data_IF_558238523222
#
_entry.id   IF_558238523222
#
_cell.length_a   1.000
_cell.length_b   1.000
_cell.length_c   1.000
_cell.angle_alpha   90.00
_cell.angle_beta   90.00
_cell.angle_gamma   90.00
#
_symmetry.space_group_name_H-M   'P 1'
#
loop_
_entity.id
_entity.type
_entity.pdbx_description
1 polymer ?
#
# COMPACT_ATOMS: atom_id res chain seq x y z
N UNK A 1 60.85 -31.31 13.35
CA UNK A 1 61.03 -32.17 15.21
C UNK A 1 60.12 -31.37 16.43
N UNK A 2 59.98 -32.68 17.31
CA UNK A 2 59.30 -32.13 18.44
C UNK A 2 59.30 -30.34 18.66
N UNK A 3 58.09 -29.91 19.14
CA UNK A 3 57.38 -29.77 20.72
C UNK A 3 56.11 -29.28 20.17
N UNK A 4 55.27 -30.46 21.29
CA UNK A 4 55.08 -30.28 22.53
C UNK A 4 54.80 -28.94 23.15
N UNK A 5 54.00 -28.70 23.77
CA UNK A 5 53.06 -27.63 24.98
C UNK A 5 51.57 -27.91 24.98
N UNK A 6 51.36 -28.63 26.09
CA UNK A 6 50.84 -28.56 27.30
C UNK A 6 49.33 -27.72 27.17
N UNK A 7 47.97 -28.46 28.02
CA UNK A 7 47.08 -28.48 28.24
C UNK A 7 46.68 -27.24 29.69
N UNK A 8 45.86 -26.42 29.63
CA UNK A 8 45.23 -25.66 30.96
C UNK A 8 44.08 -26.09 30.50
N UNK A 9 43.31 -25.94 31.85
CA UNK A 9 41.79 -26.40 32.00
C UNK A 9 41.62 -25.52 33.16
N UNK A 10 40.74 -24.94 32.80
CA UNK A 10 40.31 -23.89 34.17
C UNK A 10 38.41 -23.43 34.43
N UNK A 11 37.85 -24.99 34.88
CA UNK A 11 36.72 -24.84 34.83
C UNK A 11 36.40 -23.94 35.90
N UNK A 12 35.22 -22.89 36.30
CA UNK A 12 34.85 -22.09 37.60
C UNK A 12 33.13 -22.46 37.52
N UNK A 13 33.43 -23.21 38.44
CA UNK A 13 31.87 -23.34 39.94
C UNK A 13 31.77 -22.02 40.46
N UNK A 14 30.35 -21.43 40.41
CA UNK A 14 30.18 -20.29 40.75
C UNK A 14 28.76 -21.04 41.71
N UNK A 15 28.57 -21.43 42.52
CA UNK A 15 27.18 -22.00 43.10
C UNK A 15 26.63 -20.57 44.41
N UNK A 16 25.49 -20.57 44.15
CA UNK A 16 25.04 -20.27 45.53
C UNK A 16 24.51 -18.60 45.59
N UNK A 17 23.34 -17.93 45.48
CA UNK A 17 22.47 -17.68 46.67
C UNK A 17 21.62 -16.24 46.44
N UNK A 18 20.55 -16.45 47.23
CA UNK A 18 19.41 -15.27 47.67
C UNK A 18 18.18 -15.50 46.55
N UNK A 19 16.79 -15.74 47.05
CA UNK A 19 16.01 -14.89 48.01
C UNK A 19 14.75 -16.04 48.03
N UNK A 20 14.35 -15.96 49.65
CA UNK A 20 13.84 -16.54 50.73
C UNK A 20 11.98 -15.60 49.65
N UNK A 21 10.82 -16.57 49.31
CA UNK A 21 9.45 -16.23 49.10
C UNK A 21 8.97 -16.12 50.51
N UNK A 22 8.67 -14.88 50.49
CA UNK A 22 7.64 -14.13 51.48
C UNK A 22 6.35 -14.13 50.96
N UNK A 23 5.51 -15.09 51.59
CA UNK A 23 3.81 -15.21 51.16
C UNK A 23 3.49 -14.17 51.46
N UNK A 24 2.66 -13.27 51.02
CA UNK A 24 1.73 -12.14 51.46
C UNK A 24 0.28 -12.53 51.14
N UNK A 25 -0.10 -12.48 52.40
CA UNK A 25 -1.40 -13.08 52.80
C UNK A 25 -2.65 -11.99 51.81
N UNK A 26 -3.49 -12.94 51.05
CA UNK A 26 -4.81 -12.28 50.66
C UNK A 26 -5.43 -11.21 51.82
N UNK A 27 -5.36 -9.96 51.37
CA UNK A 27 -6.46 -8.67 51.69
C UNK A 27 -7.62 -8.91 51.09
N UNK A 28 -8.91 -9.89 51.76
CA UNK A 28 -10.34 -9.55 50.89
C UNK A 28 -11.23 -8.54 51.12
N UNK A 29 -10.53 -7.56 50.43
CA UNK A 29 -11.06 -5.85 50.86
C UNK A 29 -11.49 -4.54 50.17
N UNK A 30 -10.69 -4.57 49.03
CA UNK A 30 -10.59 -3.40 48.05
C UNK A 30 -11.16 -4.58 46.29
N UNK A 31 -12.67 -3.47 46.13
CA UNK A 31 -13.05 -3.46 45.31
C UNK A 31 -12.17 -2.42 43.94
N UNK A 32 -11.63 -2.94 43.03
CA UNK A 32 -10.55 -2.14 41.59
C UNK A 32 -12.14 -1.73 41.31
N UNK A 33 -12.67 -0.68 41.44
CA UNK A 33 -13.63 0.26 40.56
C UNK A 33 -12.37 0.40 39.45
N UNK A 34 -12.98 0.05 38.01
CA UNK A 34 -12.16 0.52 36.97
C UNK A 34 -11.54 1.89 37.18
N UNK A 35 -10.23 1.87 37.33
CA UNK A 35 -9.15 3.01 36.86
C UNK A 35 -9.84 3.06 35.68
N UNK A 36 -10.58 4.40 35.53
CA UNK A 36 -10.69 4.80 33.97
C UNK A 36 -9.13 4.89 33.66
N UNK A 37 -8.90 4.56 32.39
CA UNK A 37 -7.70 3.53 31.65
C UNK A 37 -7.31 5.29 31.09
N UNK A 38 -6.62 6.06 31.16
CA UNK A 38 -6.46 7.39 30.32
C UNK A 38 -5.96 6.46 28.60
N UNK A 39 -6.79 6.72 28.25
CA UNK A 39 -6.35 6.31 26.98
C UNK A 39 -4.98 6.81 26.28
N UNK A 40 -3.84 6.17 26.14
CA UNK A 40 -3.35 6.12 25.57
C UNK A 40 -3.58 6.02 24.17
N UNK A 41 -3.54 7.11 22.92
CA UNK A 41 -4.17 7.24 21.50
C UNK A 41 -3.34 6.07 21.23
N UNK A 42 -4.13 4.89 20.96
CA UNK A 42 -4.51 3.65 20.41
C UNK A 42 -2.81 3.92 19.70
N UNK A 43 -2.47 2.63 19.79
CA UNK A 43 -0.98 1.82 18.92
C UNK A 43 -1.69 1.16 17.60
N UNK A 44 -2.93 1.91 17.49
CA UNK A 44 -3.95 0.35 16.75
C UNK A 44 -4.89 1.69 16.58
N UNK A 45 -5.80 1.32 15.35
CA UNK A 45 -6.90 1.68 15.25
C UNK A 45 -7.88 0.51 14.65
N UNK A 46 -8.85 0.17 14.26
CA UNK A 46 -9.98 -0.53 13.47
C UNK A 46 -10.75 0.30 12.32
N UNK A 47 -10.37 0.07 11.04
CA UNK A 47 -10.98 0.40 10.02
C UNK A 47 -12.81 1.01 10.13
N UNK A 48 -12.99 1.88 10.29
CA UNK A 48 -14.67 2.74 10.22
C UNK A 48 -15.38 2.44 11.56
N UNK A 49 -14.47 2.25 12.46
CA UNK A 49 -14.41 2.67 14.09
C UNK A 49 -14.30 4.14 14.49
N UNK A 50 -15.45 4.87 14.94
CA UNK A 50 -15.19 6.23 15.12
C UNK A 50 -14.67 6.94 16.63
N UNK A 51 -14.36 5.87 16.85
CA UNK A 51 -13.74 6.17 18.14
C UNK A 51 -11.99 7.24 18.41
N UNK A 52 -11.86 8.51 18.93
CA UNK A 52 -10.95 8.84 19.15
C UNK A 52 -10.36 9.13 17.47
N UNK A 53 -11.32 9.71 16.39
CA UNK A 53 -11.22 9.94 15.38
C UNK A 53 -11.62 10.95 14.96
N UNK A 54 -11.14 12.13 13.95
CA UNK A 54 -11.50 13.48 13.35
C UNK A 54 -11.84 12.59 11.73
N UNK A 55 -12.71 12.91 11.68
CA UNK A 55 -13.37 12.01 10.61
C UNK A 55 -14.04 13.44 10.00
N UNK A 56 -13.22 13.46 8.14
CA UNK A 56 -14.27 14.22 6.93
C UNK A 56 -14.87 13.70 6.27
N UNK A 57 -16.28 12.86 6.36
CA UNK A 57 -17.18 12.29 5.32
C UNK A 57 -18.28 12.85 4.23
N UNK A 58 -17.29 13.99 3.71
CA UNK A 58 -17.64 14.18 2.89
C UNK A 58 -17.26 14.14 1.33
N UNK A 59 -18.03 13.24 0.56
CA UNK A 59 -18.04 12.51 -0.69
C UNK A 59 -17.34 13.21 -1.71
N UNK A 60 -16.05 12.91 -2.26
CA UNK A 60 -15.50 13.29 -3.18
C UNK A 60 -15.14 12.39 -4.58
N UNK A 61 -16.27 12.88 -5.57
CA UNK A 61 -15.87 12.44 -7.04
C UNK A 61 -14.79 12.69 -7.87
N UNK A 62 -13.83 11.85 -8.08
CA UNK A 62 -12.57 12.25 -8.58
C UNK A 62 -12.81 11.55 -9.88
N UNK A 63 -12.66 12.59 -11.39
CA UNK A 63 -13.36 11.78 -12.55
C UNK A 63 -12.79 13.12 -14.04
N UNK A 64 -11.27 12.66 -14.10
CA UNK A 64 -10.97 13.69 -15.24
C UNK A 64 -11.77 13.38 -16.90
N UNK A 65 -12.00 14.53 -17.29
CA UNK A 65 -12.58 14.42 -18.74
C UNK A 65 -11.41 13.27 -19.60
N UNK A 66 -12.02 13.22 -20.65
CA UNK A 66 -11.28 12.68 -21.96
C UNK A 66 -10.05 13.43 -22.09
N UNK A 67 -8.98 13.34 -22.04
CA UNK A 67 -7.44 13.75 -22.66
C UNK A 67 -7.39 14.80 -21.80
N UNK A 68 -7.94 14.81 -20.44
CA UNK A 68 -7.26 15.81 -19.26
C UNK A 68 -6.47 15.01 -18.06
N UNK A 69 -5.93 15.79 -17.63
CA UNK A 69 -5.64 15.18 -16.03
C UNK A 69 -6.14 16.12 -15.12
N UNK A 70 -6.53 15.45 -13.82
CA UNK A 70 -6.91 15.85 -12.41
C UNK A 70 -5.98 15.38 -11.36
N UNK A 71 -5.69 16.62 -10.55
CA UNK A 71 -5.02 16.63 -9.28
C UNK A 71 -5.88 16.98 -8.45
N UNK A 72 -5.94 16.12 -7.41
CA UNK A 72 -6.10 16.87 -5.51
C UNK A 72 -5.54 16.51 -4.95
N UNK A 73 -5.73 17.44 -3.76
CA UNK A 73 -4.83 17.95 -2.35
C UNK A 73 -5.83 17.21 -1.67
N UNK A 74 -5.05 16.31 -0.81
CA UNK A 74 -5.80 16.31 0.81
C UNK A 74 -4.93 16.94 1.70
N UNK A 75 -5.28 17.43 2.55
CA UNK A 75 -5.16 17.72 4.09
C UNK A 75 -5.63 17.33 5.06
N UNK A 76 -4.87 16.15 5.34
CA UNK A 76 -5.83 15.10 6.37
C UNK A 76 -5.85 15.69 7.75
N UNK A 77 -4.84 16.36 8.44
CA UNK A 77 -4.95 17.00 9.94
C UNK A 77 -5.53 18.69 9.61
N UNK A 78 -5.89 18.73 8.75
CA UNK A 78 -5.98 20.36 8.53
C UNK A 78 -5.17 21.18 8.89
N UNK A 79 -4.05 21.21 8.94
CA UNK A 79 -3.16 22.20 9.13
C UNK A 79 -3.17 23.25 7.97
N UNK A 80 -3.65 23.07 6.79
CA UNK A 80 -3.48 24.28 5.45
C UNK A 80 -2.11 23.20 4.84
N UNK A 81 -1.69 22.40 4.99
CA UNK A 81 -0.65 22.08 4.45
C UNK A 81 -1.39 20.61 3.25
N UNK A 82 -0.66 20.69 2.29
CA UNK A 82 -1.34 19.22 1.25
C UNK A 82 -0.42 17.67 2.18
N UNK A 83 -0.73 17.07 2.63
CA UNK A 83 -0.53 15.83 3.00
C UNK A 83 -0.11 14.97 1.94
N UNK A 84 -1.18 14.85 1.09
CA UNK A 84 -1.36 13.77 0.26
C UNK A 84 -1.88 14.20 -1.62
N UNK A 85 -1.27 13.42 -2.39
CA UNK A 85 -2.28 14.34 -3.29
C UNK A 85 -2.46 12.89 -4.51
N UNK A 86 -4.12 12.88 -5.08
CA UNK A 86 -4.22 11.69 -5.90
C UNK A 86 -4.27 12.57 -7.25
N UNK A 87 -3.21 11.82 -8.18
CA UNK A 87 -3.17 12.39 -9.48
C UNK A 87 -4.06 11.48 -10.44
N UNK A 88 -5.09 11.66 -11.60
CA UNK A 88 -5.49 11.16 -12.41
C UNK A 88 -5.07 11.66 -14.05
N UNK A 89 -4.86 10.90 -14.71
CA UNK A 89 -5.42 10.80 -16.32
C UNK A 89 -5.92 10.46 -16.98
N UNK A 90 -7.07 10.70 -18.17
CA UNK A 90 -7.37 10.17 -19.32
C UNK A 90 -6.60 10.54 -20.47
N UNK A 91 -6.35 9.35 -21.11
CA UNK A 91 -5.69 9.40 -22.85
C UNK A 91 -6.89 8.92 -23.70
N UNK A 92 -6.95 9.43 -24.99
CA UNK A 92 -7.40 8.09 -26.05
C UNK A 92 -6.56 8.47 -27.04
N UNK A 93 -5.98 7.21 -27.78
CA UNK A 93 -5.39 7.52 -29.33
C UNK A 93 -6.15 6.22 -30.30
N UNK A 94 -5.99 6.81 -31.34
CA UNK A 94 -5.89 5.97 -32.46
C UNK A 94 -5.17 4.64 -32.41
N UNK A 95 -5.93 3.11 -32.11
CA UNK A 95 -4.76 2.16 -32.30
C UNK A 95 -4.84 2.03 -31.06
N UNK A 96 -4.60 2.58 -29.70
CA UNK A 96 -4.06 2.11 -28.12
C UNK A 96 -5.70 2.11 -27.37
N UNK A 97 -6.72 2.47 -27.90
CA UNK A 97 -8.21 2.57 -27.20
C UNK A 97 -7.87 3.81 -26.28
N UNK A 98 -8.71 3.55 -24.99
CA UNK A 98 -8.68 4.63 -24.17
C UNK A 98 -7.91 3.96 -22.86
N UNK A 99 -7.15 4.81 -22.46
CA UNK A 99 -5.87 4.49 -20.92
C UNK A 99 -6.22 5.92 -20.48
N UNK A 100 -6.10 4.96 -19.13
CA UNK A 100 -6.44 5.72 -17.64
C UNK A 100 -5.14 5.49 -16.99
N UNK A 101 -4.82 6.36 -15.78
CA UNK A 101 -4.26 6.18 -15.03
C UNK A 101 -4.27 6.68 -13.55
N UNK A 102 -3.85 6.50 -12.61
CA UNK A 102 -3.98 7.32 -11.36
C UNK A 102 -3.03 6.89 -10.24
N UNK A 103 -2.43 7.55 -9.29
CA UNK A 103 -1.17 7.62 -8.45
C UNK A 103 -1.79 8.71 -7.18
N UNK A 104 -1.46 7.73 -6.50
CA UNK A 104 -1.70 8.46 -4.65
C UNK A 104 0.18 8.73 -4.53
N UNK A 105 0.57 9.88 -3.88
CA UNK A 105 1.72 10.36 -3.55
C UNK A 105 1.48 10.95 -2.41
N UNK A 106 2.39 10.90 -0.98
CA UNK A 106 2.85 11.92 -0.13
C UNK A 106 3.49 12.52 -0.71
N UNK A 107 2.98 14.01 -0.20
CA UNK A 107 3.52 15.42 -0.48
C UNK A 107 4.27 15.64 0.95
N UNK A 108 3.60 15.47 1.52
CA UNK A 108 4.46 15.59 3.01
C UNK A 108 5.35 14.73 4.10
N UNK A 109 6.35 15.32 4.07
CA UNK A 109 7.67 14.25 4.49
C UNK A 109 6.75 13.42 5.92
N UNK A 110 6.06 14.20 6.55
CA UNK A 110 5.76 13.16 7.76
C UNK A 110 4.19 12.46 7.28
N UNK A 111 3.75 12.09 6.26
CA UNK A 111 2.72 11.62 5.70
C UNK A 111 3.40 10.40 4.95
N UNK A 112 2.72 9.06 5.38
CA UNK A 112 3.21 8.09 4.60
C UNK A 112 1.66 7.54 4.99
N UNK A 113 2.08 5.94 3.60
CA UNK A 113 0.75 5.04 3.39
C UNK A 113 1.90 4.21 3.36
N UNK A 114 0.35 2.86 4.33
CA UNK A 114 0.43 1.82 4.57
C UNK A 114 1.02 0.85 2.78
N UNK A 115 1.97 0.00 3.25
CA UNK A 115 1.98 -0.83 1.93
C UNK A 115 3.18 -1.80 2.49
N UNK A 116 3.31 -2.37 1.16
CA UNK A 116 4.72 -3.46 1.07
C UNK A 116 5.73 -2.77 0.01
N UNK A 117 6.86 -3.46 -0.01
CA UNK A 117 7.83 -3.04 -1.11
C UNK A 117 7.65 -4.63 -1.87
N UNK A 118 7.37 -4.57 -3.24
CA UNK A 118 7.53 -5.93 -3.60
C UNK A 118 8.20 -5.74 -5.26
N UNK A 119 8.53 -6.47 -5.96
CA UNK A 119 9.12 -6.18 -7.41
C UNK A 119 8.25 -6.84 -7.91
N UNK A 120 8.43 -5.88 -9.35
CA UNK A 120 7.02 -5.72 -10.53
C UNK A 120 7.12 -6.41 -11.74
N UNK A 121 7.12 -7.82 -11.61
CA UNK A 121 6.79 -8.66 -12.94
C UNK A 121 6.04 -8.91 -13.98
N UNK A 122 6.64 -8.17 -15.19
CA UNK A 122 4.94 -8.22 -16.51
C UNK A 122 5.72 -8.99 -17.40
N UNK A 123 4.68 -9.55 -17.80
CA UNK A 123 4.50 -10.58 -18.93
C UNK A 123 4.57 -10.07 -20.43
N UNK A 124 4.33 -10.77 -20.87
CA UNK A 124 4.17 -10.66 -22.33
C UNK A 124 3.99 -11.77 -22.75
N UNK A 125 2.10 -11.76 -23.53
CA UNK A 125 1.51 -13.09 -23.95
C UNK A 125 1.14 -12.29 -25.57
N UNK A 126 1.33 -12.88 -26.64
CA UNK A 126 1.08 -12.87 -28.32
C UNK A 126 -0.01 -13.98 -28.39
N UNK A 127 -1.20 -13.82 -28.68
CA UNK A 127 -2.19 -14.05 -29.13
C UNK A 127 -2.30 -14.17 -30.41
N UNK A 128 -1.66 -15.38 -31.83
CA UNK A 128 -1.97 -15.09 -33.26
C UNK A 128 -3.75 -15.49 -33.73
N UNK A 129 -4.63 -14.18 -34.18
CA UNK A 129 -5.51 -14.77 -34.81
C UNK A 129 -5.43 -15.06 -36.28
N UNK A 130 -5.30 -16.22 -36.65
CA UNK A 130 -4.44 -16.40 -37.84
C UNK A 130 -5.53 -15.98 -39.23
N UNK A 131 -6.40 -15.27 -38.97
CA UNK A 131 -7.68 -14.89 -40.20
C UNK A 131 -7.12 -13.72 -41.00
N UNK A 132 -6.62 -12.45 -40.13
CA UNK A 132 -5.99 -11.58 -40.33
C UNK A 132 -4.61 -10.72 -40.22
N UNK A 133 -3.62 -12.01 -40.09
CA UNK A 133 -2.50 -11.60 -40.17
C UNK A 133 -2.42 -10.75 -38.39
N UNK A 134 -3.55 -10.79 -37.79
CA UNK A 134 -3.29 -9.51 -36.44
C UNK A 134 -2.77 -10.31 -35.49
N UNK A 135 -1.59 -9.74 -34.66
CA UNK A 135 -1.11 -10.47 -33.37
C UNK A 135 -1.51 -9.38 -32.57
N UNK A 136 -2.39 -9.98 -31.66
CA UNK A 136 -2.79 -9.75 -30.28
C UNK A 136 -1.62 -9.69 -29.28
N UNK A 137 -1.26 -8.37 -28.48
CA UNK A 137 -0.18 -8.84 -27.62
C UNK A 137 -0.52 -8.44 -26.11
N UNK A 138 -0.81 -9.09 -25.27
CA UNK A 138 -1.14 -8.74 -24.10
C UNK A 138 0.20 -8.52 -23.01
N UNK A 139 0.46 -7.32 -22.25
CA UNK A 139 1.39 -7.25 -20.96
C UNK A 139 0.13 -7.08 -19.99
N UNK A 140 0.86 -8.00 -19.25
CA UNK A 140 0.15 -8.40 -17.74
C UNK A 140 1.33 -8.84 -16.54
N UNK A 141 0.56 -8.86 -15.17
CA UNK A 141 1.92 -9.02 -14.19
C UNK A 141 1.36 -10.88 -13.86
N UNK A 142 -0.20 -11.25 -14.72
CA UNK A 142 -0.50 -12.47 -14.65
C UNK A 142 0.16 -13.38 -15.69
N UNK A 143 1.55 -14.11 -15.58
CA UNK A 143 1.53 -15.24 -16.64
C UNK A 143 -0.10 -15.54 -17.50
N UNK A 144 0.50 -15.75 -18.49
CA UNK A 144 -1.22 -16.26 -19.35
C UNK A 144 -0.88 -16.91 -19.49
N UNK A 145 -0.14 -17.50 -20.54
CA UNK A 145 1.12 -18.82 -20.91
C UNK A 145 1.88 -19.43 -20.55
N UNK A 146 2.27 -20.66 -19.98
CA UNK A 146 3.30 -21.09 -19.13
C UNK A 146 4.72 -20.82 -20.14
N UNK A 147 5.00 -20.58 -21.09
CA UNK A 147 5.86 -19.73 -22.06
C UNK A 147 6.43 -18.29 -22.56
N UNK A 148 5.11 -17.68 -21.67
CA UNK A 148 5.02 -15.93 -22.18
C UNK A 148 6.77 -15.54 -21.35
N UNK A 149 7.22 -14.49 -22.03
CA UNK A 149 8.86 -14.29 -21.96
C UNK A 149 8.51 -12.98 -20.47
N UNK A 150 9.45 -12.78 -19.62
CA UNK A 150 9.41 -11.91 -18.77
C UNK A 150 9.29 -10.31 -19.98
N UNK A 151 8.59 -9.28 -19.76
CA UNK A 151 8.88 -8.56 -20.43
C UNK A 151 10.07 -6.96 -19.60
N UNK A 152 9.78 -7.14 -18.22
CA UNK A 152 10.34 -6.00 -16.87
C UNK A 152 10.48 -7.08 -15.60
N UNK A 153 11.06 -6.67 -15.01
CA UNK A 153 11.42 -6.45 -13.96
C UNK A 153 11.61 -5.13 -12.52
N UNK A 154 10.64 -4.27 -12.37
CA UNK A 154 11.09 -3.09 -11.55
C UNK A 154 10.64 -3.51 -9.67
N UNK A 155 12.58 -3.57 -9.33
CA UNK A 155 12.94 -4.07 -7.80
C UNK A 155 11.81 -2.68 -6.89
N UNK A 156 11.51 -3.08 -5.63
CA UNK A 156 11.01 -2.21 -4.42
C UNK A 156 10.16 -1.18 -5.33
N UNK A 157 9.04 -1.67 -5.41
CA UNK A 157 7.68 -0.93 -5.67
C UNK A 157 7.08 -0.96 -4.54
N UNK A 158 6.51 0.15 -4.01
CA UNK A 158 5.46 0.25 -3.16
C UNK A 158 3.93 -0.53 -3.63
N UNK A 159 3.39 -1.00 -2.70
CA UNK A 159 2.37 -1.58 -2.79
C UNK A 159 1.32 -1.54 -1.72
N UNK A 160 0.27 -1.00 -2.13
CA UNK A 160 -1.28 -0.72 -1.06
C UNK A 160 -1.94 -1.32 -0.63
N UNK A 161 -1.79 -2.04 0.19
CA UNK A 161 -2.87 -3.19 0.93
C UNK A 161 -4.17 -2.84 1.10
N UNK A 162 -5.72 -3.02 0.13
CA UNK A 162 -6.61 -2.68 0.75
C UNK A 162 -7.05 -3.20 2.12
N UNK A 163 -7.38 -2.79 3.05
CA UNK A 163 -8.40 -3.57 4.09
C UNK A 163 -9.76 -3.16 3.44
N UNK A 164 -10.36 -4.09 4.78
CA UNK A 164 -12.11 -4.00 4.62
C UNK A 164 -12.35 -3.68 6.00
N UNK A 165 -13.81 -3.15 6.23
CA UNK A 165 -14.16 -2.55 7.36
C UNK A 165 -13.93 -3.49 8.91
N UNK A 166 -13.79 -2.81 9.84
CA UNK A 166 -13.02 -4.14 11.01
C UNK A 166 -11.83 -4.50 10.87
N UNK A 167 -11.07 -4.62 9.98
CA UNK A 167 -9.28 -4.67 10.10
C UNK A 167 -8.78 -3.47 10.87
N UNK A 168 -7.33 -4.13 11.43
CA UNK A 168 -6.59 -3.47 12.33
C UNK A 168 -5.47 -2.49 11.36
N UNK A 169 -5.57 -1.19 11.71
CA UNK A 169 -4.11 -0.60 11.49
C UNK A 169 -2.99 -0.79 12.95
N UNK A 170 -2.20 -0.79 12.55
CA UNK A 170 -0.96 -0.40 13.81
C UNK A 170 0.26 0.32 13.35
N UNK A 171 0.97 0.94 14.64
CA UNK A 171 2.24 2.09 14.29
C UNK A 171 2.93 0.69 13.83
N UNK A 172 3.22 -0.31 14.11
CA UNK A 172 4.14 -1.43 13.98
C UNK A 172 4.07 -1.91 12.07
N UNK A 173 2.89 -1.56 11.60
CA UNK A 173 2.78 -1.98 10.19
C UNK A 173 4.17 -0.69 9.60
N UNK A 174 4.44 -1.61 7.95
CA UNK A 174 5.19 -1.13 7.27
C UNK A 174 4.17 0.22 6.06
N UNK A 175 4.66 1.38 6.60
CA UNK A 175 4.52 2.80 5.99
C UNK A 175 6.19 3.27 4.98
N UNK A 176 4.82 3.86 3.75
CA UNK A 176 5.77 4.60 2.93
C UNK A 176 6.03 5.96 2.05
N UNK A 177 6.88 6.65 2.31
CA UNK A 177 6.62 8.01 1.72
C UNK A 177 7.03 7.84 0.22
N UNK A 178 5.89 7.65 -0.82
CA UNK A 178 5.75 7.53 -2.01
C UNK A 178 5.26 7.71 -3.03
N UNK A 179 5.45 7.50 -4.18
CA UNK A 179 4.34 7.41 -5.30
C UNK A 179 3.71 5.87 -5.19
N UNK A 180 2.50 5.97 -5.19
CA UNK A 180 1.70 4.70 -5.76
C UNK A 180 0.67 4.62 -6.47
N UNK A 181 0.81 3.60 -7.38
CA UNK A 181 0.20 3.35 -8.28
C UNK A 181 -1.46 2.94 -7.82
N UNK A 182 -2.29 3.94 -8.16
CA UNK A 182 -3.55 3.46 -7.60
C UNK A 182 -4.29 2.38 -9.35
N UNK A 183 -3.71 2.99 -10.49
CA UNK A 183 -4.25 2.37 -12.11
C UNK A 183 -2.97 2.63 -12.54
N UNK A 184 -2.85 1.17 -13.42
CA UNK A 184 -1.94 1.89 -14.60
C UNK A 184 -2.16 0.70 -16.59
N UNK A 185 -3.21 1.99 -16.96
CA UNK A 185 -3.02 0.89 -18.37
C UNK A 185 -2.06 1.34 -19.11
N UNK A 186 -1.23 1.99 -19.01
CA UNK A 186 -0.11 2.21 -20.01
C UNK A 186 1.43 1.34 -19.98
N UNK A 187 1.38 0.60 -20.76
CA UNK A 187 2.79 0.02 -20.98
C UNK A 187 3.14 0.77 -22.72
N UNK A 188 3.97 1.50 -22.88
CA UNK A 188 5.21 1.67 -24.14
C UNK A 188 6.04 0.65 -24.01
N UNK A 189 5.99 -0.13 -25.10
CA UNK A 189 7.26 -0.88 -25.28
C UNK A 189 7.55 -1.05 -26.62
N UNK A 190 8.49 -0.97 -27.26
CA UNK A 190 9.10 -1.16 -28.38
C UNK A 190 8.25 -2.15 -29.56
N UNK A 191 7.66 -2.01 -30.02
CA UNK A 191 6.90 -3.10 -31.33
C UNK A 191 8.04 -3.67 -31.80
N UNK A 192 8.55 -5.40 -31.78
CA UNK A 192 8.79 -5.90 -32.58
C UNK A 192 8.95 -5.50 -33.82
N UNK A 193 9.86 -5.31 -34.94
CA UNK A 193 9.78 -5.72 -36.31
C UNK A 193 8.96 -7.36 -36.75
N UNK A 194 7.43 -6.87 -36.99
CA UNK A 194 7.22 -8.31 -37.56
C UNK A 194 6.96 -7.60 -39.06
N UNK A 195 7.77 -8.26 -39.92
CA UNK A 195 7.41 -7.66 -41.60
C UNK A 195 6.15 -8.13 -41.78
N UNK A 196 5.60 -7.45 -42.95
CA UNK A 196 4.71 -7.47 -43.50
C UNK A 196 4.38 -8.67 -44.09
N UNK A 197 2.95 -9.71 -43.88
CA UNK A 197 1.74 -8.52 -43.70
C UNK A 197 1.38 -8.26 -41.92
N UNK A 198 1.94 -8.80 -41.37
CA UNK A 198 1.40 -8.65 -39.86
C UNK A 198 1.17 -7.07 -38.98
N UNK A 199 0.41 -7.22 -38.17
CA UNK A 199 0.01 -5.92 -38.07
C UNK A 199 -0.27 -6.31 -36.37
N UNK A 200 0.04 -5.93 -35.46
CA UNK A 200 0.41 -6.05 -33.92
C UNK A 200 -1.03 -4.57 -33.35
N UNK A 201 -1.76 -5.42 -32.55
CA UNK A 201 -2.48 -4.73 -31.77
C UNK A 201 -2.19 -5.00 -30.27
N UNK A 202 -1.83 -4.02 -29.65
CA UNK A 202 -1.20 -3.91 -28.27
C UNK A 202 -1.92 -3.76 -27.44
N UNK A 203 -2.74 -4.14 -26.21
CA UNK A 203 -3.32 -4.32 -24.69
C UNK A 203 -2.28 -4.47 -23.66
N UNK A 204 -2.57 -3.36 -22.96
CA UNK A 204 -1.85 -3.09 -21.68
C UNK A 204 -3.51 -3.29 -20.55
N UNK A 205 -3.22 -4.55 -20.13
CA UNK A 205 -3.94 -5.37 -18.70
C UNK A 205 -3.18 -5.95 -17.90
N UNK A 206 -2.57 -4.22 -17.24
CA UNK A 206 -1.53 -4.53 -16.04
C UNK A 206 -3.02 -4.90 -14.76
N UNK A 207 -3.08 -5.78 -14.67
CA UNK A 207 -3.52 -6.08 -12.83
C UNK A 207 -2.32 -6.10 -11.95
N UNK A 208 -1.19 -5.54 -12.46
CA UNK A 208 -0.15 -5.68 -11.63
C UNK A 208 -0.81 -4.59 -10.02
N UNK A 209 -0.94 -3.40 -10.62
CA UNK A 209 -1.54 -2.85 -9.16
C UNK A 209 -2.65 -1.98 -8.79
N UNK A 210 -3.69 -3.03 -8.77
CA UNK A 210 -5.02 -2.36 -8.83
C UNK A 210 -6.09 -2.69 -7.43
N UNK A 211 -6.14 -1.46 -6.97
CA UNK A 211 -7.44 -1.71 -5.78
C UNK A 211 -8.58 -2.12 -6.71
N UNK A 212 -9.45 -3.10 -5.65
CA UNK A 212 -10.11 -3.55 -6.31
C UNK A 212 -11.27 -3.25 -7.22
N UNK A 213 -11.67 -3.25 -8.54
CA UNK A 213 -12.37 -2.41 -9.10
C UNK A 213 -13.42 -2.65 -8.64
N UNK A 214 -14.60 -1.43 -8.33
CA UNK A 214 -16.14 -1.30 -8.02
C UNK A 214 -16.02 -1.62 -6.28
N UNK A 215 -15.45 -2.42 -5.43
CA UNK A 215 -15.06 -2.35 -4.46
C UNK A 215 -15.08 -1.11 -3.23
N UNK A 216 -15.95 -0.82 -1.87
CA UNK A 216 -14.75 -0.14 -1.18
C UNK A 216 -14.32 -0.68 -0.10
N UNK A 217 -12.81 -0.08 -0.54
CA UNK A 217 -12.00 -0.23 0.68
C UNK A 217 -11.11 0.68 1.52
N UNK A 218 -10.62 0.39 2.18
CA UNK A 218 -9.79 1.41 3.14
C UNK A 218 -8.03 1.15 2.45
N UNK A 219 -7.35 2.64 2.87
CA UNK A 219 -6.03 2.67 2.86
C UNK A 219 -5.67 2.88 4.37
N UNK A 220 -5.20 2.64 4.91
CA UNK A 220 -4.49 2.80 6.03
C UNK A 220 -2.88 3.89 5.93
N UNK A 221 -3.16 5.05 6.76
CA UNK A 221 -1.76 5.96 6.39
C UNK A 221 -1.43 6.37 7.90
N UNK A 222 0.13 6.33 8.04
CA UNK A 222 0.16 7.42 9.10
C UNK A 222 1.20 8.74 9.23
N UNK A 223 0.90 9.69 10.10
CA UNK A 223 1.64 10.49 9.86
C UNK A 223 1.97 11.45 11.74
N UNK A 224 3.31 11.78 11.40
CA UNK A 224 4.47 12.49 12.27
C UNK A 224 3.93 13.89 12.75
N UNK A 225 3.16 14.09 13.74
CA UNK A 225 2.02 15.06 14.39
C UNK A 225 3.49 16.42 14.59
N UNK A 226 3.57 17.43 14.71
CA UNK A 226 3.91 18.24 15.52
C UNK A 226 5.11 18.05 17.11
N UNK A 227 4.61 17.21 17.68
CA UNK A 227 5.08 16.50 19.13
C UNK A 227 5.95 15.53 19.02
N UNK A 228 6.22 14.81 17.45
CA UNK A 228 6.86 13.34 17.08
C UNK A 228 6.05 12.38 17.82
N UNK A 229 4.58 12.29 17.82
CA UNK A 229 3.84 11.18 18.14
C UNK A 229 3.28 10.43 16.61
N UNK A 230 3.02 9.57 16.40
CA UNK A 230 2.55 8.81 15.02
C UNK A 230 1.15 9.08 15.88
N UNK A 231 0.28 9.27 14.37
CA UNK A 231 -1.09 9.45 14.15
C UNK A 231 -1.47 8.23 12.91
N UNK A 232 -2.58 7.44 13.00
CA UNK A 232 -2.82 6.83 12.60
C UNK A 232 -4.35 6.85 11.94
N UNK A 233 -4.55 6.90 10.24
CA UNK A 233 -5.64 6.94 9.65
C UNK A 233 -5.81 5.92 8.63
N UNK A 234 -6.94 6.42 7.88
CA UNK A 234 -7.87 6.11 6.78
C UNK A 234 -8.18 6.79 5.71
N UNK A 235 -8.23 6.78 4.40
CA UNK A 235 -9.24 6.38 3.47
C UNK A 235 -10.04 5.55 3.05
N UNK A 236 -10.92 5.59 3.55
CA UNK A 236 -12.51 4.95 2.68
C UNK A 236 -12.42 5.43 1.27
N UNK A 237 -12.72 4.33 -0.07
CA UNK A 237 -12.90 4.92 -1.36
C UNK A 237 -13.31 3.59 -2.18
N UNK A 238 -13.73 4.02 -2.72
CA UNK A 238 -14.12 2.99 -4.09
C UNK A 238 -13.07 3.65 -5.35
N UNK A 239 -12.85 2.45 -5.76
CA UNK A 239 -12.11 2.52 -7.75
C UNK A 239 -13.13 1.90 -8.22
N UNK A 240 -13.96 3.27 -8.75
CA UNK A 240 -15.23 2.75 -9.74
C UNK A 240 -14.77 2.20 -11.10
N UNK A 241 -14.18 2.93 -11.67
CA UNK A 241 -13.44 2.48 -13.28
C UNK A 241 -12.41 3.28 -13.21
N UNK A 242 -11.74 2.82 -13.78
CA UNK A 242 -10.19 3.13 -14.59
C UNK A 242 -9.55 4.45 -14.31
N UNK A 243 -10.91 5.46 -14.39
CA UNK A 243 -10.78 6.68 -14.69
C UNK A 243 -12.37 7.72 -13.39
N UNK A 244 -12.21 6.65 -12.47
CA UNK A 244 -13.43 7.42 -11.39
C UNK A 244 -12.82 7.03 -10.10
N UNK A 245 -12.59 7.37 -9.44
CA UNK A 245 -12.64 7.23 -7.89
C UNK A 245 -13.61 8.08 -6.79
N UNK A 246 -14.12 7.52 -6.14
CA UNK A 246 -14.96 7.99 -5.06
C UNK A 246 -14.31 7.94 -4.01
N UNK A 247 -13.91 8.82 -3.02
CA UNK A 247 -13.81 8.94 -1.47
C UNK A 247 -14.88 9.38 -0.94
N UNK A 248 -15.03 8.26 0.37
CA UNK A 248 -16.31 8.60 0.75
C UNK A 248 -15.82 9.25 2.37
N UNK A 249 -14.67 8.74 2.68
CA UNK A 249 -14.27 9.58 3.76
C UNK A 249 -12.77 9.51 4.15
N UNK A 250 -11.93 10.46 5.27
CA UNK A 250 -11.08 10.67 5.39
C UNK A 250 -11.06 10.73 6.74
N UNK A 251 -10.08 9.91 7.52
CA UNK A 251 -10.18 10.12 9.10
C UNK A 251 -8.87 9.76 9.76
N UNK A 252 -8.55 10.60 10.90
CA UNK A 252 -6.88 10.58 11.36
C UNK A 252 -7.05 10.37 13.05
N UNK A 253 -6.52 9.37 13.71
CA UNK A 253 -6.56 9.55 15.28
C UNK A 253 -6.51 10.84 15.79
N UNK A 254 -7.43 11.54 17.36
CA UNK A 254 -7.36 12.88 17.26
C UNK A 254 -5.96 13.28 18.13
N UNK A 255 -5.58 14.22 18.18
CA UNK A 255 -4.12 14.44 19.24
C UNK A 255 -4.59 14.00 20.43
#
# INVERSE_FOLDING_TARGET
MKTSSILILCTFLLSTSCRKDIAIEDDPGIDPSPMTSIANIGDTIEFGLVDNMLIDSDSIVLQPGINQSLTHNMDVDADGVTDFQIFMQTSVSLGAGFQAYSFMRSVHPNATVRGLLRPDTTFVHDDTVSVDNIIHRVYSCRRVGPLDPISSIVPDVTKILPFQSGDELTVMDAFYADTIALRRTNYSSPVPNYEPPYQIQTTGDSDCFLLPLGEVVYIGFAMMDGSGSERLGWWKLNHVTASRIVIYEQAIQAP
#
